data_IF_473284875787
#
_entry.id   IF_473284875787
#
_cell.length_a   1.000
_cell.length_b   1.000
_cell.length_c   1.000
_cell.angle_alpha   90.00
_cell.angle_beta   90.00
_cell.angle_gamma   90.00
#
_symmetry.space_group_name_H-M   'P 1'
#
loop_
_entity.id
_entity.type
_entity.pdbx_description
1 polymer ?
#
# COMPACT_ATOMS: atom_id res chain seq x y z
N UNK A 1 11.14 -21.04 -9.01
CA UNK A 1 12.12 -21.06 -9.85
C UNK A 1 13.26 -21.57 -10.84
N UNK A 2 12.87 -22.91 -10.47
CA UNK A 2 13.79 -24.11 -11.12
C UNK A 2 13.12 -24.02 -12.80
N UNK A 3 12.00 -23.65 -12.80
CA UNK A 3 11.12 -23.60 -14.26
C UNK A 3 11.99 -22.76 -15.42
N UNK A 4 11.72 -21.46 -14.40
CA UNK A 4 12.45 -20.22 -14.69
C UNK A 4 13.97 -20.18 -15.46
N UNK A 5 14.95 -20.93 -14.75
CA UNK A 5 16.28 -21.41 -14.77
C UNK A 5 16.21 -22.72 -16.19
N UNK A 6 15.35 -23.41 -15.93
CA UNK A 6 15.24 -24.52 -17.07
C UNK A 6 14.87 -24.31 -18.30
N UNK A 7 13.47 -23.25 -18.47
CA UNK A 7 13.14 -22.77 -19.71
C UNK A 7 13.81 -21.81 -20.50
N UNK A 8 15.08 -20.76 -19.66
CA UNK A 8 16.03 -20.09 -20.48
C UNK A 8 17.24 -20.40 -20.29
N UNK A 9 17.43 -21.34 -21.28
CA UNK A 9 18.47 -22.27 -21.40
C UNK A 9 19.72 -21.51 -22.10
N UNK A 10 19.88 -20.88 -23.04
CA UNK A 10 20.47 -19.60 -23.42
C UNK A 10 20.62 -18.07 -23.67
N UNK A 11 19.80 -17.84 -22.54
CA UNK A 11 19.36 -16.51 -22.02
C UNK A 11 20.56 -16.00 -21.86
N UNK A 12 20.80 -14.47 -21.76
CA UNK A 12 22.45 -14.03 -21.52
C UNK A 12 22.19 -13.69 -19.81
N UNK A 13 23.47 -14.15 -19.17
CA UNK A 13 23.57 -14.48 -17.86
C UNK A 13 22.72 -12.98 -16.92
N UNK A 14 23.18 -11.84 -17.44
CA UNK A 14 22.23 -10.35 -16.84
C UNK A 14 21.10 -10.15 -16.48
N UNK A 15 20.02 -10.75 -18.00
CA UNK A 15 18.33 -11.13 -18.10
C UNK A 15 18.27 -12.20 -17.54
N UNK A 16 18.69 -13.21 -17.23
CA UNK A 16 18.01 -14.28 -16.16
C UNK A 16 18.61 -14.00 -14.68
N UNK A 17 19.72 -13.24 -13.90
CA UNK A 17 19.59 -12.46 -13.16
C UNK A 17 18.23 -11.40 -12.75
N UNK A 18 18.20 -10.61 -13.88
CA UNK A 18 17.10 -9.17 -13.73
C UNK A 18 15.94 -10.35 -13.87
N UNK A 19 15.44 -11.72 -14.30
CA UNK A 19 14.43 -12.66 -14.21
C UNK A 19 14.09 -12.98 -12.71
N UNK A 20 15.26 -13.51 -12.28
CA UNK A 20 15.61 -14.06 -10.79
C UNK A 20 15.35 -13.23 -9.44
N UNK A 21 15.57 -11.63 -9.87
CA UNK A 21 15.79 -11.06 -8.45
C UNK A 21 14.74 -10.91 -8.11
N UNK A 22 13.72 -10.02 -8.62
CA UNK A 22 12.34 -9.54 -8.58
C UNK A 22 11.73 -10.94 -7.68
N UNK A 23 11.76 -12.00 -8.32
CA UNK A 23 11.06 -13.37 -7.37
C UNK A 23 11.86 -13.49 -6.13
N UNK A 24 13.22 -13.65 -6.10
CA UNK A 24 13.95 -13.72 -4.88
C UNK A 24 13.50 -12.50 -3.81
N UNK A 25 13.57 -11.50 -4.36
CA UNK A 25 12.91 -10.13 -3.52
C UNK A 25 11.61 -10.16 -2.70
N UNK A 26 10.52 -10.89 -3.57
CA UNK A 26 9.19 -11.04 -3.26
C UNK A 26 9.12 -11.68 -2.30
N UNK A 27 10.03 -13.19 -2.34
CA UNK A 27 9.83 -14.11 -1.49
C UNK A 27 9.87 -14.06 -0.13
N UNK A 28 11.37 -13.74 -0.17
CA UNK A 28 12.42 -13.35 0.70
C UNK A 28 11.50 -12.19 1.47
N UNK A 29 11.19 -10.90 1.36
CA UNK A 29 10.58 -9.90 1.51
C UNK A 29 9.48 -10.60 2.53
N UNK A 30 7.89 -11.06 1.91
CA UNK A 30 6.90 -12.13 2.34
C UNK A 30 7.30 -12.74 3.58
N UNK A 31 8.54 -13.43 3.60
CA UNK A 31 9.31 -14.54 4.68
C UNK A 31 9.77 -13.62 5.53
N UNK A 32 9.94 -12.66 5.89
CA UNK A 32 10.96 -11.85 6.48
C UNK A 32 10.32 -11.59 7.95
N UNK A 33 9.61 -11.88 8.16
CA UNK A 33 8.43 -11.99 9.67
C UNK A 33 8.82 -12.76 10.56
N UNK A 34 9.07 -13.87 9.78
CA UNK A 34 9.61 -15.13 10.42
C UNK A 34 10.44 -15.64 10.87
N UNK A 35 10.87 -16.97 11.02
CA UNK A 35 11.88 -17.67 11.65
C UNK A 35 12.47 -18.35 10.06
N UNK A 36 13.23 -17.50 9.15
CA UNK A 36 13.38 -18.32 8.00
C UNK A 36 15.23 -18.10 7.70
N UNK A 37 15.86 -17.63 8.23
CA UNK A 37 17.57 -17.76 7.92
C UNK A 37 17.90 -18.85 7.18
N UNK A 38 17.70 -20.10 8.02
CA UNK A 38 18.03 -21.23 7.79
C UNK A 38 17.63 -22.22 6.35
N UNK A 39 16.09 -21.65 5.91
CA UNK A 39 15.28 -22.05 5.19
C UNK A 39 16.03 -20.89 3.84
N UNK A 40 16.43 -19.70 3.82
CA UNK A 40 17.15 -18.77 3.54
C UNK A 40 18.31 -19.58 2.49
N UNK A 41 19.20 -19.93 3.61
CA UNK A 41 20.36 -20.60 2.98
C UNK A 41 20.27 -21.64 2.29
N UNK A 42 18.98 -22.89 2.48
CA UNK A 42 18.80 -23.55 1.87
C UNK A 42 18.42 -23.63 0.38
N UNK A 43 17.85 -22.36 0.46
CA UNK A 43 17.10 -21.76 -0.93
C UNK A 43 18.20 -20.77 -2.04
N UNK A 44 19.49 -20.27 -1.61
CA UNK A 44 20.69 -20.37 -2.08
C UNK A 44 21.36 -21.04 -2.38
N UNK A 45 21.58 -22.13 -1.32
CA UNK A 45 21.96 -23.21 -1.99
C UNK A 45 21.49 -23.81 -3.18
N UNK A 46 20.50 -24.25 -3.01
CA UNK A 46 19.48 -24.39 -4.28
C UNK A 46 19.45 -23.85 -5.70
N UNK A 47 19.30 -22.77 -5.54
CA UNK A 47 19.34 -21.69 -6.64
C UNK A 47 21.11 -22.03 -6.93
N UNK A 48 22.21 -22.05 -6.46
CA UNK A 48 23.09 -22.06 -6.92
C UNK A 48 23.30 -23.59 -7.63
N UNK A 49 22.94 -24.56 -7.29
CA UNK A 49 22.95 -25.81 -7.81
C UNK A 49 22.20 -25.89 -9.31
N UNK A 50 21.25 -24.80 -9.49
CA UNK A 50 20.64 -25.03 -10.47
C UNK A 50 21.24 -24.19 -11.65
N UNK A 51 21.90 -22.86 -10.75
CA UNK A 51 22.49 -22.17 -11.77
C UNK A 51 23.86 -22.53 -12.34
N UNK A 52 24.82 -23.57 -11.64
CA UNK A 52 26.10 -24.09 -11.60
C UNK A 52 25.46 -25.43 -12.87
N UNK A 53 24.40 -26.24 -12.77
CA UNK A 53 24.18 -26.69 -13.64
C UNK A 53 23.78 -26.30 -15.48
N UNK A 54 23.49 -24.99 -14.83
CA UNK A 54 22.84 -24.09 -16.58
C UNK A 54 24.43 -23.42 -17.03
N UNK A 55 25.39 -23.19 -15.97
CA UNK A 55 26.91 -22.96 -16.56
C UNK A 55 27.39 -23.65 -17.16
N UNK A 56 27.31 -25.08 -16.46
CA UNK A 56 28.10 -26.43 -17.05
C UNK A 56 27.49 -26.16 -18.46
N UNK A 57 26.21 -26.64 -18.69
CA UNK A 57 25.68 -26.96 -19.92
C UNK A 57 26.05 -25.90 -21.28
N UNK A 58 25.93 -24.69 -20.86
CA UNK A 58 26.38 -23.76 -21.78
C UNK A 58 27.81 -23.95 -22.48
N UNK A 59 28.43 -24.71 -21.75
CA UNK A 59 30.43 -24.91 -22.01
C UNK A 59 30.81 -26.16 -21.68
N UNK A 60 30.08 -27.26 -22.64
CA UNK A 60 30.29 -28.71 -22.78
C UNK A 60 31.86 -29.00 -22.27
N UNK A 61 32.64 -28.16 -23.00
CA UNK A 61 33.83 -28.21 -23.19
C UNK A 61 35.13 -27.41 -22.69
N UNK A 62 34.42 -26.71 -21.62
CA UNK A 62 35.22 -25.86 -20.73
C UNK A 62 35.34 -26.52 -19.15
N UNK A 63 36.72 -26.39 -18.12
CA UNK A 63 36.65 -27.00 -17.30
C UNK A 63 35.47 -26.16 -15.80
N UNK A 64 35.41 -26.35 -15.15
CA UNK A 64 35.23 -26.11 -14.04
C UNK A 64 35.48 -25.07 -13.61
N UNK A 65 36.79 -25.08 -13.13
CA UNK A 65 37.37 -23.61 -12.57
C UNK A 65 36.88 -22.50 -13.53
N UNK A 66 37.31 -22.35 -15.22
CA UNK A 66 37.03 -21.93 -15.99
C UNK A 66 35.17 -21.37 -15.69
N UNK A 67 34.26 -22.01 -15.84
CA UNK A 67 33.05 -21.75 -15.68
C UNK A 67 32.91 -21.00 -14.02
N UNK A 68 33.54 -21.46 -12.96
CA UNK A 68 33.66 -20.56 -11.59
C UNK A 68 33.66 -19.07 -12.16
N UNK A 69 35.13 -19.09 -12.53
CA UNK A 69 35.83 -17.61 -12.77
C UNK A 69 34.91 -17.00 -13.70
N UNK A 70 34.06 -17.70 -14.76
CA UNK A 70 33.41 -16.73 -15.97
C UNK A 70 31.96 -15.87 -15.31
N UNK A 71 31.23 -16.88 -14.54
CA UNK A 71 29.97 -16.47 -13.91
C UNK A 71 29.94 -16.12 -12.41
N UNK A 72 30.94 -16.17 -11.48
CA UNK A 72 31.15 -15.75 -10.25
C UNK A 72 32.09 -15.27 -10.08
N UNK A 73 31.96 -13.98 -9.01
CA UNK A 73 32.76 -12.90 -9.34
C UNK A 73 33.40 -13.13 -7.84
N UNK A 74 34.10 -12.54 -6.80
CA UNK A 74 34.13 -12.08 -5.49
C UNK A 74 33.82 -10.95 -5.44
N UNK A 75 33.46 -10.46 -4.83
CA UNK A 75 32.86 -9.11 -4.31
C UNK A 75 32.55 -8.92 -2.49
N UNK A 76 33.49 -8.00 -2.22
CA UNK A 76 33.53 -8.00 -0.44
C UNK A 76 34.23 -9.08 0.18
N UNK A 77 33.65 -9.78 0.74
CA UNK A 77 33.94 -11.06 1.76
C UNK A 77 33.42 -12.19 1.45
N UNK A 78 32.55 -11.95 -0.33
CA UNK A 78 32.01 -13.06 -0.75
C UNK A 78 32.44 -13.68 -1.77
N UNK A 79 32.64 -14.71 -2.18
CA UNK A 79 33.59 -15.15 -3.28
C UNK A 79 32.78 -15.48 -4.55
N UNK A 80 31.70 -15.91 -3.92
CA UNK A 80 30.69 -16.78 -5.18
C UNK A 80 29.66 -15.81 -5.56
N UNK A 81 29.40 -14.87 -6.24
CA UNK A 81 28.53 -14.18 -6.28
C UNK A 81 28.37 -14.24 -7.86
N UNK A 82 27.17 -13.99 -8.09
CA UNK A 82 26.84 -14.75 -9.75
C UNK A 82 26.14 -13.37 -10.43
N UNK A 83 27.69 -12.89 -11.22
CA UNK A 83 27.23 -11.23 -11.65
C UNK A 83 27.12 -11.47 -12.85
N UNK A 84 26.71 -10.49 -13.58
CA UNK A 84 26.54 -10.38 -15.25
C UNK A 84 26.85 -8.81 -15.45
N UNK A 85 26.97 -8.86 -16.85
CA UNK A 85 26.99 -7.43 -17.85
C UNK A 85 26.35 -7.04 -18.51
N UNK A 86 25.39 -5.82 -18.22
CA UNK A 86 24.30 -5.76 -19.09
C UNK A 86 24.87 -4.56 -20.77
N UNK A 87 24.42 -4.70 -21.35
CA UNK A 87 25.21 -4.17 -22.87
C UNK A 87 25.59 -2.96 -22.81
N UNK A 88 25.35 -1.74 -21.66
CA UNK A 88 26.13 -0.52 -21.52
C UNK A 88 27.19 -1.02 -20.16
N UNK A 89 27.47 -2.39 -19.95
CA UNK A 89 28.97 -2.43 -19.21
C UNK A 89 28.46 -2.15 -17.64
N UNK A 90 27.24 -2.09 -17.37
CA UNK A 90 26.24 -1.83 -15.91
C UNK A 90 26.63 -3.30 -15.01
N UNK A 91 26.86 -4.01 -14.32
CA UNK A 91 27.07 -5.00 -13.99
C UNK A 91 25.71 -5.30 -12.95
N UNK A 92 25.12 -6.74 -13.20
CA UNK A 92 24.06 -6.91 -12.00
C UNK A 92 24.44 -8.38 -11.13
N UNK A 93 23.98 -8.53 -9.99
CA UNK A 93 24.55 -9.50 -9.08
C UNK A 93 23.07 -9.97 -8.71
N UNK A 94 23.10 -11.21 -8.55
CA UNK A 94 22.02 -12.36 -7.90
C UNK A 94 21.75 -11.83 -6.71
N UNK A 95 20.78 -11.10 -6.39
CA UNK A 95 20.18 -11.35 -4.87
C UNK A 95 20.53 -12.61 -4.27
N UNK A 96 20.92 -12.63 -2.38
CA UNK A 96 21.11 -13.88 -1.82
C UNK A 96 19.49 -13.97 -0.98
N UNK A 97 18.82 -14.78 -1.07
CA UNK A 97 17.94 -15.19 0.34
C UNK A 97 18.24 -14.76 1.38
N UNK A 98 19.17 -15.34 1.67
CA UNK A 98 19.92 -15.18 2.98
C UNK A 98 20.51 -13.35 3.08
N UNK A 99 20.71 -12.70 2.37
CA UNK A 99 20.98 -11.57 2.37
C UNK A 99 19.76 -10.59 3.29
N UNK A 100 18.70 -11.17 3.18
CA UNK A 100 17.14 -10.77 3.38
C UNK A 100 17.33 -10.89 5.13
N UNK A 101 17.08 -9.40 5.49
CA UNK A 101 17.06 -9.34 7.52
C UNK A 101 15.80 -9.69 7.63
N UNK A 102 15.67 -10.42 8.73
CA UNK A 102 14.51 -10.90 9.35
C UNK A 102 14.06 -9.50 10.22
N UNK A 103 12.52 -9.19 10.04
CA UNK A 103 12.26 -8.21 11.16
C UNK A 103 11.38 -8.94 12.06
N UNK A 104 11.47 -9.06 12.85
CA UNK A 104 9.95 -9.94 14.10
C UNK A 104 9.27 -8.48 14.33
N UNK A 105 8.07 -9.16 14.40
CA UNK A 105 6.76 -8.01 15.27
C UNK A 105 7.21 -7.81 16.05
N UNK A 106 7.27 -6.57 16.48
CA UNK A 106 7.25 -5.93 18.14
C UNK A 106 6.10 -6.49 19.10
N UNK A 107 6.15 -7.36 20.09
CA UNK A 107 4.97 -7.86 20.82
C UNK A 107 4.82 -6.49 21.40
N UNK A 108 3.00 -6.33 21.99
CA UNK A 108 2.53 -5.76 23.07
C UNK A 108 3.44 -5.38 24.07
N UNK A 109 3.46 -4.84 24.90
CA UNK A 109 4.28 -4.49 26.04
C UNK A 109 3.10 -5.19 27.28
N UNK A 110 3.85 -6.34 28.23
CA UNK A 110 3.01 -6.41 29.37
C UNK A 110 1.82 -6.71 29.08
N UNK A 111 0.81 -6.23 30.11
CA UNK A 111 -0.56 -6.38 30.22
C UNK A 111 -1.28 -5.31 29.45
N UNK A 112 -0.13 -4.27 28.40
CA UNK A 112 -1.16 -3.13 27.59
C UNK A 112 -1.85 -3.68 27.14
N UNK A 113 -3.20 -2.92 26.72
CA UNK A 113 -4.58 -3.30 26.06
C UNK A 113 -4.87 -2.16 25.23
N UNK A 114 -5.33 -2.36 23.99
CA UNK A 114 -6.31 -1.04 23.63
C UNK A 114 -6.59 0.09 24.38
N UNK A 115 -7.25 -0.41 25.69
CA UNK A 115 -8.65 0.15 26.65
C UNK A 115 -7.74 0.14 28.00
N UNK A 116 -6.79 0.39 28.14
CA UNK A 116 -5.53 0.67 29.22
C UNK A 116 -5.63 2.21 29.65
N UNK A 117 -6.05 2.69 28.83
CA UNK A 117 -6.01 4.39 28.50
C UNK A 117 -4.80 5.04 28.32
N UNK A 118 -3.64 4.04 27.82
CA UNK A 118 -2.54 4.45 27.31
C UNK A 118 -2.22 4.70 26.16
N UNK A 119 -3.09 5.81 25.46
CA UNK A 119 -2.99 6.58 24.44
C UNK A 119 -1.72 7.01 23.75
N UNK A 120 -0.81 7.12 25.00
CA UNK A 120 0.48 7.75 24.02
C UNK A 120 1.16 6.43 23.37
N UNK A 121 1.40 5.25 24.42
CA UNK A 121 1.83 4.19 23.75
C UNK A 121 1.36 3.42 22.42
N UNK A 122 -0.38 3.62 22.15
CA UNK A 122 -0.90 2.88 21.30
C UNK A 122 -0.69 3.95 20.11
N UNK A 123 -1.26 5.01 20.36
CA UNK A 123 -0.55 6.56 19.20
C UNK A 123 0.69 6.10 18.68
N UNK A 124 2.02 5.67 19.02
CA UNK A 124 3.06 5.55 18.88
C UNK A 124 3.01 4.15 17.96
N UNK A 125 2.86 2.95 18.43
CA UNK A 125 2.58 1.75 17.79
C UNK A 125 1.84 2.02 16.65
N UNK A 126 0.76 2.34 16.54
CA UNK A 126 0.11 3.02 14.78
C UNK A 126 1.04 3.60 14.16
N UNK A 127 1.71 4.72 14.21
CA UNK A 127 2.73 5.54 13.52
C UNK A 127 3.51 4.16 13.00
N UNK A 128 3.79 2.98 13.60
CA UNK A 128 4.75 2.10 12.86
C UNK A 128 4.26 0.40 12.62
N UNK A 129 3.21 0.71 12.52
CA UNK A 129 2.29 -0.20 12.04
C UNK A 129 2.26 -0.66 10.13
N UNK A 130 2.65 -2.01 10.03
CA UNK A 130 2.69 -2.36 8.57
C UNK A 130 1.45 -2.01 7.73
N UNK A 131 0.66 -1.98 8.45
CA UNK A 131 -0.89 -2.46 8.23
C UNK A 131 -1.16 -0.91 6.94
N UNK A 132 0.00 0.00 7.45
CA UNK A 132 -0.96 1.67 7.06
C UNK A 132 0.24 1.81 6.38
N UNK A 133 -0.86 2.44 4.90
CA UNK A 133 0.23 2.87 3.71
C UNK A 133 1.37 4.10 4.64
N UNK A 134 2.40 4.47 3.68
CA UNK A 134 3.34 5.07 3.65
C UNK A 134 2.95 6.70 3.90
N UNK A 135 1.99 6.92 3.36
CA UNK A 135 1.46 8.38 2.96
C UNK A 135 1.10 8.67 4.14
N UNK A 136 -0.11 7.96 4.73
CA UNK A 136 -0.18 8.38 6.42
C UNK A 136 0.52 8.31 7.29
N UNK A 137 1.31 7.09 7.06
CA UNK A 137 2.40 7.64 8.17
C UNK A 137 3.10 8.13 8.50
N UNK A 138 3.23 8.89 7.00
CA UNK A 138 4.35 10.31 7.19
C UNK A 138 3.39 11.26 8.02
N UNK A 139 1.95 11.59 7.45
CA UNK A 139 1.49 12.51 7.99
C UNK A 139 1.61 12.08 9.49
N UNK A 140 0.73 11.17 9.89
CA UNK A 140 0.70 11.14 11.33
C UNK A 140 1.89 11.17 12.14
N UNK A 141 3.22 10.80 11.37
CA UNK A 141 4.43 11.54 12.17
C UNK A 141 4.85 12.86 12.33
N UNK A 142 4.39 13.71 11.04
CA UNK A 142 4.69 14.75 10.88
C UNK A 142 3.67 15.25 11.63
N UNK A 143 2.58 15.04 12.38
CA UNK A 143 1.23 15.29 13.20
C UNK A 143 1.59 14.93 14.88
N UNK A 144 2.64 13.86 15.23
CA UNK A 144 3.22 13.84 16.34
C UNK A 144 1.91 12.42 16.58
N UNK A 145 1.36 11.60 15.74
CA UNK A 145 0.55 10.91 16.01
C UNK A 145 -1.20 12.21 16.12
N UNK A 146 -1.40 13.28 16.40
CA UNK A 146 -2.66 13.91 16.38
C UNK A 146 -3.43 14.35 15.22
N UNK A 147 -4.58 14.02 15.37
CA UNK A 147 -5.30 14.93 14.33
C UNK A 147 -5.22 16.17 13.44
N UNK A 148 -5.07 17.18 12.97
CA UNK A 148 -4.81 18.40 12.34
C UNK A 148 -6.13 19.44 13.13
N UNK A 149 -7.18 18.98 12.70
CA UNK A 149 -8.37 19.56 13.40
C UNK A 149 -8.36 19.54 15.10
N UNK A 150 -8.81 18.49 15.70
CA UNK A 150 -9.32 18.63 16.87
C UNK A 150 -7.97 18.79 18.28
N UNK A 151 -6.96 18.24 17.60
CA UNK A 151 -5.42 17.72 17.89
C UNK A 151 -5.54 16.77 19.00
N UNK A 152 -5.93 15.92 18.91
CA UNK A 152 -6.47 14.45 20.32
C UNK A 152 -5.90 13.73 19.00
N UNK A 153 -4.91 12.74 19.61
CA UNK A 153 -4.27 11.14 19.45
C UNK A 153 -4.48 10.47 18.78
N UNK A 154 -4.51 9.88 17.59
CA UNK A 154 -4.96 8.74 16.64
C UNK A 154 -5.15 7.81 17.83
N UNK A 155 -6.14 6.64 17.68
CA UNK A 155 -5.68 5.11 18.61
C UNK A 155 -6.53 4.07 17.15
N UNK A 156 -6.15 2.99 17.96
CA UNK A 156 -7.12 1.75 17.19
C UNK A 156 -8.21 1.82 16.77
N UNK A 157 -8.62 1.62 15.81
CA UNK A 157 -10.31 1.67 15.73
C UNK A 157 -10.63 3.51 15.45
N UNK A 158 -9.81 4.50 15.02
CA UNK A 158 -9.57 5.42 14.46
C UNK A 158 -10.22 5.22 13.08
N UNK A 159 -11.16 6.40 12.37
CA UNK A 159 -11.53 6.40 10.78
C UNK A 159 -10.69 7.91 10.67
N UNK A 160 -9.74 7.83 9.70
CA UNK A 160 -8.79 8.68 9.52
C UNK A 160 -9.34 8.85 7.83
N UNK A 161 -9.10 10.46 7.46
CA UNK A 161 -8.60 10.90 6.13
C UNK A 161 -7.66 11.96 5.84
N UNK A 162 -6.81 11.70 4.33
CA UNK A 162 -6.31 12.61 4.10
C UNK A 162 -6.94 14.05 3.83
N UNK A 163 -6.16 15.20 4.36
CA UNK A 163 -7.09 16.90 4.14
C UNK A 163 -6.00 17.46 3.60
N UNK A 164 -6.28 18.14 2.64
CA UNK A 164 -5.50 19.37 2.36
C UNK A 164 -5.82 21.07 3.27
N UNK A 165 -5.00 21.38 3.89
CA UNK A 165 -5.23 22.76 4.79
C UNK A 165 -5.76 23.36 4.09
N UNK A 166 -5.65 23.91 3.15
CA UNK A 166 -5.90 24.63 2.02
C UNK A 166 -6.75 24.01 0.79
N UNK A 167 -7.94 23.97 1.10
CA UNK A 167 -8.72 23.50 -0.11
C UNK A 167 -8.36 23.55 -1.66
N UNK A 168 -8.22 22.45 -2.11
CA UNK A 168 -7.50 22.25 -3.36
C UNK A 168 -8.28 23.44 -4.60
N UNK A 169 -9.82 23.80 -4.06
CA UNK A 169 -10.98 24.40 -5.05
C UNK A 169 -10.17 26.23 -4.76
N UNK A 170 -9.84 26.45 -3.43
CA UNK A 170 -9.05 28.03 -3.29
C UNK A 170 -7.55 27.41 -3.59
N UNK A 171 -7.44 26.35 -4.57
CA UNK A 171 -5.80 26.72 -5.05
C UNK A 171 -4.87 25.98 -4.35
N UNK A 172 -5.49 24.90 -3.18
CA UNK A 172 -4.41 24.55 -2.44
C UNK A 172 -3.74 23.24 -3.18
N UNK A 173 -2.86 23.00 -3.30
CA UNK A 173 -1.56 21.65 -3.77
C UNK A 173 -1.56 20.76 -3.07
N UNK A 174 -1.88 19.57 -3.81
CA UNK A 174 -1.41 18.11 -3.22
C UNK A 174 0.17 18.08 -3.06
N UNK A 175 0.37 18.91 -1.96
CA UNK A 175 2.15 18.67 -1.63
C UNK A 175 2.12 18.31 -0.20
N UNK A 176 2.91 17.40 0.92
CA UNK A 176 3.01 17.35 1.89
C UNK A 176 2.89 18.87 2.96
N UNK A 177 3.18 19.53 2.27
CA UNK A 177 3.23 20.37 3.30
C UNK A 177 1.76 21.47 3.79
N UNK A 178 0.88 21.32 2.46
CA UNK A 178 -0.30 21.31 2.14
C UNK A 178 -1.61 20.38 2.78
N UNK A 179 -0.87 19.00 2.98
CA UNK A 179 -1.70 17.61 3.67
C UNK A 179 -1.59 17.70 5.19
N UNK A 180 -3.04 17.17 6.00
CA UNK A 180 -3.01 16.98 7.24
C UNK A 180 -4.07 15.89 7.20
N UNK A 181 -3.73 15.06 8.22
CA UNK A 181 -4.40 14.13 8.24
C UNK A 181 -5.20 14.29 9.36
N UNK A 182 -6.69 13.90 9.60
CA UNK A 182 -8.02 14.27 10.46
C UNK A 182 -8.64 12.78 10.31
N UNK A 183 -9.45 12.83 11.67
CA UNK A 183 -10.72 12.19 12.09
C UNK A 183 -11.49 11.90 10.75
N UNK A 184 -11.87 11.09 10.30
CA UNK A 184 -13.47 11.22 9.38
C UNK A 184 -14.64 11.98 9.86
N UNK A 185 -15.06 12.58 11.15
CA UNK A 185 -15.96 13.69 11.84
C UNK A 185 -15.19 14.95 11.61
N UNK A 186 -13.92 15.00 11.69
CA UNK A 186 -12.85 16.03 11.74
C UNK A 186 -12.83 16.71 10.61
N UNK A 187 -12.97 15.70 9.22
CA UNK A 187 -12.64 15.93 7.88
C UNK A 187 -14.25 16.70 7.46
N UNK A 188 -15.45 15.88 8.30
CA UNK A 188 -16.25 16.91 7.55
C UNK A 188 -16.85 18.04 8.31
N UNK A 189 -15.88 18.19 9.53
CA UNK A 189 -16.63 19.36 10.52
C UNK A 189 -15.30 20.16 9.50
N UNK A 190 -14.52 20.42 9.25
CA UNK A 190 -13.70 21.12 8.46
C UNK A 190 -14.11 21.61 7.24
N UNK A 191 -14.51 20.75 6.14
CA UNK A 191 -15.26 20.83 5.09
C UNK A 191 -16.39 21.98 5.14
N UNK A 192 -17.19 21.94 6.37
CA UNK A 192 -18.58 22.59 5.89
C UNK A 192 -17.86 23.74 6.70
N UNK A 193 -16.86 24.39 6.98
CA UNK A 193 -16.76 25.11 7.38
C UNK A 193 -15.36 26.07 6.70
N UNK A 194 -14.46 25.76 5.86
CA UNK A 194 -13.70 25.72 4.58
C UNK A 194 -14.07 26.32 3.54
N UNK A 195 -14.95 26.43 3.14
CA UNK A 195 -15.38 27.36 1.85
C UNK A 195 -14.94 26.17 0.89
N UNK A 196 -14.96 25.05 0.93
CA UNK A 196 -14.68 24.09 -0.31
C UNK A 196 -16.22 23.66 -1.13
N UNK A 197 -16.79 23.81 -0.27
CA UNK A 197 -18.51 23.04 -0.88
C UNK A 197 -18.94 24.91 -2.01
N UNK A 198 -18.08 26.10 -1.68
CA UNK A 198 -18.75 26.84 -2.93
C UNK A 198 -18.37 26.94 -3.74
N UNK A 199 -17.45 25.94 -4.71
CA UNK A 199 -17.27 25.22 -5.96
C UNK A 199 -17.67 24.22 -6.01
N UNK A 200 -18.57 23.45 -5.33
CA UNK A 200 -19.37 22.46 -5.72
C UNK A 200 -20.90 22.42 -6.02
N UNK A 201 -21.34 23.56 -5.42
CA UNK A 201 -22.83 24.51 -6.39
C UNK A 201 -22.74 24.53 -7.55
N UNK A 202 -23.27 23.28 -7.82
CA UNK A 202 -23.67 23.51 -9.76
C UNK A 202 -24.63 24.74 -9.38
N UNK A 203 -24.65 25.44 -10.71
CA UNK A 203 -24.89 26.62 -11.11
C UNK A 203 -26.54 26.11 -11.07
N UNK A 204 -26.87 25.03 -11.20
CA UNK A 204 -28.05 24.09 -11.85
C UNK A 204 -28.70 23.58 -10.72
N UNK A 205 -28.51 24.13 -9.48
CA UNK A 205 -29.48 23.92 -8.40
C UNK A 205 -30.66 25.46 -7.79
N UNK A 206 -30.18 26.37 -8.41
CA UNK A 206 -30.49 27.41 -7.84
C UNK A 206 -32.00 28.08 -8.85
N UNK A 207 -32.71 27.78 -9.76
CA UNK A 207 -33.81 27.78 -9.99
C UNK A 207 -35.07 26.77 -10.15
N UNK A 208 -35.31 25.70 -9.39
CA UNK A 208 -36.73 24.97 -9.89
C UNK A 208 -37.44 24.58 -8.40
N UNK A 209 -37.72 26.00 -7.47
CA UNK A 209 -38.82 25.41 -7.00
C UNK A 209 -39.96 25.29 -7.95
N UNK A 210 -40.64 24.39 -8.41
CA UNK A 210 -41.91 23.70 -8.41
C UNK A 210 -42.96 24.53 -7.70
N UNK A 211 -43.48 25.20 -7.88
CA UNK A 211 -44.41 25.96 -6.74
C UNK A 211 -45.65 24.98 -6.30
N UNK A 212 -45.76 24.65 -5.71
CA UNK A 212 -46.59 23.72 -4.50
C UNK A 212 -48.03 23.95 -5.02
N UNK A 213 -48.52 22.55 -6.02
CA UNK A 213 -49.84 22.73 -6.04
C UNK A 213 -50.77 22.50 -5.15
N UNK A 214 -51.38 23.39 -4.08
CA UNK A 214 -52.11 23.82 -3.61
C UNK A 214 -53.50 22.42 -3.50
N UNK A 215 -53.65 21.51 -2.57
CA UNK A 215 -55.00 20.50 -3.21
C UNK A 215 -55.70 21.03 -2.69
N UNK A 216 -56.34 21.92 -3.67
CA UNK A 216 -57.85 22.23 -2.85
C UNK A 216 -59.10 21.20 -2.91
N UNK A 217 -59.23 20.90 -1.75
CA UNK A 217 -60.19 19.98 -1.55
C UNK A 217 -61.33 20.38 -2.18
N UNK A 218 -62.01 18.90 -2.84
CA UNK A 218 -63.26 19.22 -3.39
C UNK A 218 -64.38 18.59 -2.72
N UNK A 219 -65.53 19.10 -2.34
CA UNK A 219 -66.34 18.55 -1.48
C UNK A 219 -67.14 17.44 -2.51
N UNK A 220 -67.24 16.12 -1.94
CA UNK A 220 -68.23 15.12 -2.94
C UNK A 220 -69.17 15.80 -2.38
N UNK A 221 -70.33 16.13 -2.90
CA UNK A 221 -71.71 16.06 -2.94
C UNK A 221 -72.29 14.82 -2.99
N UNK A 222 -72.57 14.39 -1.87
CA UNK A 222 -73.52 12.81 -1.86
C UNK A 222 -74.54 12.97 -2.78
N UNK A 223 -75.30 12.04 -3.64
CA UNK A 223 -76.40 11.78 -4.44
C UNK A 223 -77.94 11.14 -3.36
N UNK A 224 -78.66 12.02 -2.52
CA UNK A 224 -79.51 11.71 -1.99
C UNK A 224 -80.55 10.84 -3.20
N UNK A 225 -81.07 10.03 -3.35
CA UNK A 225 -82.28 9.72 -4.46
C UNK A 225 -83.26 9.38 -3.48
N UNK A 226 -84.41 9.77 -3.78
CA UNK A 226 -85.91 9.65 -2.95
C UNK A 226 -86.47 10.50 -3.98
N UNK A 227 -87.83 9.94 -4.40
CA UNK A 227 -88.62 8.89 -4.52
C UNK A 227 -90.03 9.73 -5.07
N UNK A 228 -90.48 9.12 -6.36
CA UNK A 228 -92.01 9.26 -6.81
C UNK A 228 -93.21 10.19 -6.75
N UNK A 229 -93.81 10.35 -7.57
CA UNK A 229 -95.37 10.80 -7.47
C UNK A 229 -95.60 11.78 -8.36
N UNK A 230 -95.77 11.22 -9.53
CA UNK A 230 -97.36 11.15 -10.43
C UNK A 230 -98.33 12.67 -10.42
N UNK A 231 -98.71 13.01 -11.40
CA UNK A 231 -99.68 13.71 -12.10
C UNK A 231 -99.63 14.28 -13.36
#
# INVERSE_FOLDING_TARGET
>A
MRKLVQGHKSIAQAKLIAKLNPIIRGWSNYYRTVVSKDIYGEMDTYLWELLWKWARRRHPNKGRGWIAEKYWKPRGITRWNFIGKLKDGTEVELIRHSGTEIIRHVKVKGTATPMDGNLVYWSKRLQKSPMIGKRILTLMKKQKGKCGHCQMLFVNGDKWEVDHVVPRSLGGKDVYTNLQLLHDYCHHKKSAADGSHEGRTRIRDIEAEEPDEAKVSRPVLETSRSGDGLA
#
